data_IF_946811009373
#
_entry.id   IF_946811009373
#
_cell.length_a   1.000
_cell.length_b   1.000
_cell.length_c   1.000
_cell.angle_alpha   90.00
_cell.angle_beta   90.00
_cell.angle_gamma   90.00
#
_symmetry.space_group_name_H-M   'P 1'
#
loop_
_entity.id
_entity.type
_entity.pdbx_description
1 polymer ?
#
# COMPACT_ATOMS: atom_id res chain seq x y z
N UNK A 1 -17.70 8.72 -8.29
CA UNK A 1 -16.88 7.82 -9.04
C UNK A 1 -16.52 6.84 -7.66
N UNK A 2 -16.39 5.31 -8.07
CA UNK A 2 -16.31 4.30 -7.27
C UNK A 2 -14.86 4.40 -6.89
N UNK A 3 -14.78 3.67 -5.86
CA UNK A 3 -13.04 3.72 -5.23
C UNK A 3 -13.30 2.40 -5.14
N UNK A 4 -12.24 1.30 -5.61
CA UNK A 4 -11.66 -0.32 -5.24
C UNK A 4 -9.97 0.24 -4.48
N UNK A 5 -10.49 -0.62 -2.91
CA UNK A 5 -9.09 -0.95 -2.31
C UNK A 5 -8.34 -2.34 -3.24
N UNK A 6 -6.98 -2.40 -3.17
CA UNK A 6 -6.76 -3.14 -3.88
C UNK A 6 -5.58 -3.46 -2.63
N UNK A 7 -5.32 -5.34 -1.96
CA UNK A 7 -4.96 -5.25 -0.68
C UNK A 7 -4.01 -6.76 -1.45
N UNK A 8 -2.77 -6.96 -0.37
CA UNK A 8 -2.63 -8.38 -0.45
C UNK A 8 -1.55 -8.40 -0.03
N UNK A 9 -0.58 -9.31 0.46
CA UNK A 9 1.11 -9.36 1.00
C UNK A 9 1.78 -9.49 0.39
N UNK A 10 3.25 -9.09 0.51
CA UNK A 10 4.60 -9.13 -0.44
C UNK A 10 4.61 -10.36 -1.53
N UNK A 11 4.77 -10.18 -2.27
CA UNK A 11 4.81 -11.45 -3.70
C UNK A 11 3.63 -12.14 -3.90
N UNK A 12 2.54 -11.41 -3.82
CA UNK A 12 1.36 -12.17 -4.24
C UNK A 12 0.89 -11.51 -5.67
N UNK A 13 1.15 -10.27 -6.48
CA UNK A 13 1.49 -10.31 -7.81
C UNK A 13 0.29 -8.69 -7.57
N UNK A 14 0.29 -7.82 -6.71
CA UNK A 14 -0.49 -6.51 -6.79
C UNK A 14 -0.04 -5.44 -7.75
N UNK A 15 1.45 -5.50 -7.95
CA UNK A 15 2.27 -4.54 -8.97
C UNK A 15 1.33 -5.28 -10.38
N UNK A 16 1.52 -6.25 -10.75
CA UNK A 16 1.37 -6.95 -12.22
C UNK A 16 -0.12 -6.52 -12.61
N UNK A 17 -1.24 -6.44 -11.42
CA UNK A 17 -2.53 -6.19 -11.28
C UNK A 17 -2.99 -4.39 -11.59
N UNK A 18 -2.09 -3.35 -11.10
CA UNK A 18 -2.02 -2.35 -10.55
C UNK A 18 -1.75 -1.51 -12.16
N UNK A 19 -0.53 -2.40 -12.57
CA UNK A 19 0.11 -2.08 -14.31
C UNK A 19 -1.06 -2.27 -14.98
N UNK A 20 -1.83 -3.42 -14.57
CA UNK A 20 -3.06 -3.80 -15.95
C UNK A 20 -3.79 -2.85 -15.99
N UNK A 21 -4.39 -2.67 -14.97
CA UNK A 21 -5.36 -1.93 -14.68
C UNK A 21 -5.09 -0.18 -15.36
N UNK A 22 -3.56 0.17 -14.61
CA UNK A 22 -3.26 1.71 -15.22
C UNK A 22 -2.98 1.46 -16.90
N UNK A 23 -2.98 0.12 -17.48
CA UNK A 23 -2.72 -0.13 -18.80
C UNK A 23 -4.49 -0.09 -19.81
N UNK A 24 -5.24 -0.46 -18.80
CA UNK A 24 -6.31 -0.27 -19.63
C UNK A 24 -7.45 1.39 -18.77
N UNK A 25 -6.54 1.98 -18.55
CA UNK A 25 -6.94 3.78 -18.22
C UNK A 25 -7.54 4.19 -17.39
N UNK A 26 -7.72 3.11 -16.24
CA UNK A 26 -7.94 3.19 -14.66
C UNK A 26 -6.95 3.94 -13.85
N UNK A 27 -7.91 5.09 -13.14
CA UNK A 27 -6.71 5.73 -11.98
C UNK A 27 -6.36 4.89 -10.79
N UNK A 28 -4.68 3.93 -10.78
CA UNK A 28 -4.08 3.83 -9.61
C UNK A 28 -3.33 4.81 -9.12
N UNK A 29 -3.87 4.47 -7.75
CA UNK A 29 -3.23 5.48 -6.63
C UNK A 29 -1.81 4.71 -5.74
N UNK A 30 -1.02 4.48 -5.85
CA UNK A 30 -0.20 4.11 -4.93
C UNK A 30 -0.17 4.25 -3.46
N UNK A 31 -0.72 4.19 -2.63
CA UNK A 31 -0.76 4.82 -0.93
C UNK A 31 0.95 4.48 -0.29
N UNK A 32 1.79 3.44 -1.07
CA UNK A 32 2.52 3.57 -0.54
C UNK A 32 3.94 3.90 -1.07
N UNK A 33 3.75 4.38 -2.09
CA UNK A 33 4.14 5.50 -2.47
C UNK A 33 4.12 6.89 -2.14
N UNK A 34 2.91 7.65 -1.85
CA UNK A 34 2.62 8.01 -1.00
C UNK A 34 3.05 8.74 0.39
N UNK A 35 2.92 7.28 1.11
CA UNK A 35 4.10 7.10 2.32
C UNK A 35 5.11 7.68 2.46
N UNK A 36 5.59 7.49 0.97
CA UNK A 36 7.00 7.79 0.88
C UNK A 36 7.37 9.39 0.56
N UNK A 37 6.08 9.66 -0.27
CA UNK A 37 6.37 11.14 -0.75
C UNK A 37 6.21 12.00 0.61
N UNK A 38 5.25 11.94 1.11
CA UNK A 38 5.41 12.83 2.67
C UNK A 38 6.10 13.03 3.68
N UNK A 39 7.31 12.11 3.12
CA UNK A 39 8.86 12.09 4.09
C UNK A 39 10.14 12.98 2.44
N UNK A 40 9.55 13.30 1.65
CA UNK A 40 10.38 14.31 0.92
C UNK A 40 10.24 16.03 1.67
N UNK A 41 11.36 16.66 1.39
CA UNK A 41 11.38 17.82 1.27
C UNK A 41 10.49 18.31 1.09
N UNK A 42 9.74 19.90 2.56
CA UNK A 42 8.84 20.73 2.20
C UNK A 42 7.41 19.72 2.73
N UNK A 43 7.46 18.41 3.01
CA UNK A 43 6.51 18.46 3.62
C UNK A 43 6.02 18.86 5.26
N UNK A 44 4.76 18.71 5.67
CA UNK A 44 4.05 19.62 6.58
C UNK A 44 4.58 18.39 7.60
N UNK A 45 4.78 17.13 7.23
CA UNK A 45 4.86 15.81 8.32
C UNK A 45 6.31 16.06 8.73
N UNK A 46 7.18 16.86 8.22
CA UNK A 46 8.78 16.72 8.92
C UNK A 46 8.86 17.17 9.59
N UNK A 47 8.24 18.66 10.43
CA UNK A 47 8.33 19.23 11.47
C UNK A 47 7.20 18.45 12.92
N UNK A 48 6.20 18.37 12.46
CA UNK A 48 5.66 17.51 13.28
C UNK A 48 6.39 16.25 13.82
N UNK A 49 7.27 15.25 12.74
CA UNK A 49 8.31 14.25 13.37
C UNK A 49 9.81 14.76 13.52
N UNK A 50 10.18 15.61 13.68
CA UNK A 50 11.32 16.29 13.73
C UNK A 50 10.31 17.00 15.81
N UNK A 51 9.90 17.25 15.63
CA UNK A 51 9.41 17.39 16.96
C UNK A 51 9.09 16.31 18.04
N UNK A 52 8.68 15.40 17.34
CA UNK A 52 8.64 13.75 17.97
C UNK A 52 9.58 13.23 18.14
N UNK A 53 10.47 13.19 17.06
CA UNK A 53 11.04 11.96 17.31
C UNK A 53 12.61 12.19 16.91
N UNK A 54 13.01 13.68 17.19
CA UNK A 54 14.23 14.50 17.12
C UNK A 54 14.71 15.13 16.39
N UNK A 55 14.80 16.43 16.33
CA UNK A 55 15.21 17.04 15.06
C UNK A 55 16.25 16.90 13.97
N UNK A 56 17.11 15.65 14.57
CA UNK A 56 18.05 14.91 13.35
C UNK A 56 17.49 14.04 12.88
N UNK A 57 16.47 13.61 12.76
CA UNK A 57 15.84 12.96 11.61
C UNK A 57 15.66 13.41 10.70
N UNK A 58 15.93 14.48 10.06
CA UNK A 58 15.99 15.52 8.94
C UNK A 58 17.32 16.01 8.90
N UNK A 59 17.64 16.38 7.94
CA UNK A 59 19.02 16.94 7.30
C UNK A 59 18.55 18.71 7.13
N UNK A 60 19.51 19.36 7.15
CA UNK A 60 19.43 20.96 6.91
C UNK A 60 18.39 21.53 5.65
N UNK A 61 18.59 20.45 4.67
CA UNK A 61 17.94 20.53 3.31
C UNK A 61 16.46 19.93 3.34
N UNK A 62 15.78 19.53 4.76
CA UNK A 62 14.68 18.62 5.16
C UNK A 62 14.66 17.34 4.65
N UNK A 63 15.96 16.76 3.78
CA UNK A 63 15.61 15.08 3.79
C UNK A 63 15.32 14.46 5.06
N UNK A 64 14.85 13.67 4.72
CA UNK A 64 13.92 12.45 5.95
C UNK A 64 15.58 11.42 5.96
N UNK A 65 16.04 11.41 7.49
CA UNK A 65 16.89 10.05 7.72
C UNK A 65 16.03 8.74 7.84
N UNK A 66 15.75 8.13 7.40
CA UNK A 66 14.59 7.61 7.44
C UNK A 66 14.40 6.37 7.86
N UNK A 67 15.98 5.55 8.18
CA UNK A 67 15.97 4.55 9.19
C UNK A 67 16.38 5.15 10.54
N UNK A 68 16.99 6.19 10.77
CA UNK A 68 17.09 6.99 11.91
C UNK A 68 15.37 7.04 12.39
N UNK A 69 14.39 7.68 11.75
CA UNK A 69 13.18 8.05 12.16
C UNK A 69 12.18 6.17 12.33
N UNK A 70 12.68 5.36 11.37
CA UNK A 70 12.20 4.07 11.41
C UNK A 70 12.45 3.44 12.38
N UNK A 71 14.05 3.27 13.38
CA UNK A 71 14.60 2.74 14.15
C UNK A 71 13.83 3.31 15.65
N UNK A 72 13.93 4.28 15.56
CA UNK A 72 13.37 5.51 17.29
C UNK A 72 11.74 5.11 17.02
N UNK A 73 11.06 5.40 15.98
CA UNK A 73 8.81 5.19 15.99
C UNK A 73 8.63 3.85 16.00
N UNK A 74 9.68 2.65 16.00
CA UNK A 74 9.24 1.34 16.00
C UNK A 74 10.24 0.36 17.12
N UNK A 75 10.91 1.54 18.16
CA UNK A 75 11.52 1.13 19.60
C UNK A 75 10.01 0.71 20.34
N UNK A 76 8.98 1.12 20.29
CA UNK A 76 8.32 1.28 21.31
C UNK A 76 6.68 1.41 20.43
N UNK A 77 5.43 0.66 21.20
CA UNK A 77 4.59 0.59 20.38
C UNK A 77 3.60 2.48 20.76
N UNK A 78 4.32 3.13 21.83
CA UNK A 78 3.86 4.39 21.90
C UNK A 78 4.88 5.75 20.35
N UNK A 79 5.77 4.99 20.03
CA UNK A 79 6.59 5.46 18.77
C UNK A 79 5.68 5.58 17.55
N UNK A 80 4.87 4.09 17.40
CA UNK A 80 4.38 3.39 16.44
C UNK A 80 2.84 4.32 16.33
N UNK A 81 2.55 4.31 17.57
CA UNK A 81 1.17 5.36 17.49
C UNK A 81 1.41 6.66 17.10
N UNK A 82 2.35 7.13 17.85
CA UNK A 82 2.64 8.68 17.37
C UNK A 82 3.23 8.54 15.46
N UNK A 83 3.85 7.94 14.98
CA UNK A 83 4.07 8.01 13.27
C UNK A 83 3.26 8.02 12.85
N UNK A 84 2.26 7.14 13.41
CA UNK A 84 0.98 7.02 12.48
C UNK A 84 -0.29 7.68 12.69
N UNK A 85 -0.08 8.45 13.80
CA UNK A 85 -0.69 9.83 14.22
C UNK A 85 -0.42 10.96 13.23
N UNK A 86 1.05 11.32 13.21
CA UNK A 86 1.51 11.93 12.13
C UNK A 86 1.42 12.30 10.76
N UNK A 87 1.30 10.50 10.45
CA UNK A 87 1.41 10.48 8.81
C UNK A 87 0.01 10.12 8.03
N UNK A 88 -0.75 9.32 8.52
CA UNK A 88 -1.49 9.08 8.06
C UNK A 88 -2.75 10.05 7.57
N UNK A 89 -3.00 11.01 8.43
CA UNK A 89 -3.69 12.22 7.86
C UNK A 89 -3.54 12.65 6.61
N UNK A 90 -1.98 13.16 6.40
CA UNK A 90 -1.48 13.60 5.61
C UNK A 90 -1.53 12.64 3.90
N UNK A 91 -1.09 11.70 4.31
CA UNK A 91 -1.21 9.85 3.19
C UNK A 91 -2.76 10.52 3.08
N UNK A 92 -3.68 10.19 3.64
CA UNK A 92 -5.17 10.03 3.50
C UNK A 92 -5.62 11.44 2.55
N UNK A 93 -5.36 12.48 3.10
CA UNK A 93 -5.34 13.92 2.53
C UNK A 93 -5.17 13.51 1.18
N UNK A 94 -4.13 13.28 0.43
CA UNK A 94 -3.02 12.69 -0.95
C UNK A 94 -3.17 12.12 -1.58
N UNK A 95 -4.14 11.05 -0.81
CA UNK A 95 -5.49 9.85 -1.38
C UNK A 95 -6.30 10.99 -2.36
N UNK A 96 -6.88 11.38 -1.16
CA UNK A 96 -8.48 11.78 -1.84
C UNK A 96 -8.08 13.12 -2.72
N UNK A 97 -7.47 14.03 -2.70
CA UNK A 97 -6.92 15.10 -3.53
C UNK A 97 -6.57 14.15 -4.60
N UNK A 98 -5.89 13.10 -5.05
CA UNK A 98 -5.86 12.43 -6.14
C UNK A 98 -7.11 11.90 -6.64
N UNK A 99 -7.84 11.31 -6.15
CA UNK A 99 -9.11 10.54 -6.20
C UNK A 99 -10.13 11.52 -6.78
N UNK A 100 -10.03 12.88 -6.22
CA UNK A 100 -11.16 13.90 -6.49
C UNK A 100 -10.03 14.77 -8.33
N UNK A 101 -9.17 14.66 -8.16
CA UNK A 101 -8.74 14.79 -9.74
C UNK A 101 -9.40 13.64 -10.87
N UNK A 102 -8.49 12.40 -10.65
CA UNK A 102 -9.47 11.01 -11.18
C UNK A 102 -10.65 11.40 -11.48
N UNK A 103 -11.52 11.85 -10.45
CA UNK A 103 -13.24 11.88 -10.71
C UNK A 103 -13.55 13.27 -11.60
N UNK A 104 -12.66 14.69 -11.29
CA UNK A 104 -13.00 15.56 -12.43
C UNK A 104 -12.25 15.47 -13.61
N UNK A 105 -11.35 14.42 -13.89
CA UNK A 105 -11.02 14.17 -15.31
C UNK A 105 -11.68 13.08 -16.07
N UNK A 106 -13.26 12.55 -15.38
CA UNK A 106 -14.54 11.64 -15.86
C UNK A 106 -14.00 10.84 -15.54
N UNK A 107 -13.08 10.00 -14.60
CA UNK A 107 -13.25 8.52 -14.33
C UNK A 107 -14.82 7.95 -13.14
N UNK A 108 -15.15 6.89 -13.67
CA UNK A 108 -16.41 6.51 -13.17
C UNK A 108 -15.57 5.32 -12.15
N UNK A 109 -14.35 4.79 -12.30
CA UNK A 109 -13.75 3.93 -11.07
C UNK A 109 -12.28 4.21 -11.12
N UNK A 110 -12.04 3.84 -9.58
CA UNK A 110 -10.67 4.45 -9.57
C UNK A 110 -9.71 3.72 -8.50
N UNK A 111 -8.23 2.75 -8.35
CA UNK A 111 -8.19 2.11 -7.48
C UNK A 111 -6.98 2.68 -6.78
N UNK A 112 -6.86 1.95 -5.48
CA UNK A 112 -6.02 2.43 -4.10
C UNK A 112 -5.02 1.13 -3.90
N UNK A 113 -3.92 1.06 -4.11
CA UNK A 113 -3.39 -0.06 -3.42
C UNK A 113 -2.27 0.39 -2.63
N UNK A 114 -2.32 -0.58 -1.23
CA UNK A 114 -1.54 -0.16 -0.32
C UNK A 114 -1.63 -1.22 1.25
N UNK A 115 -0.81 -1.09 1.60
CA UNK A 115 -0.70 -0.92 2.86
C UNK A 115 -1.72 -0.31 4.02
N UNK A 116 -2.21 0.63 3.69
CA UNK A 116 -2.92 1.41 4.10
C UNK A 116 -4.32 1.56 4.71
N UNK A 117 -5.07 0.04 3.98
CA UNK A 117 -6.38 0.35 3.43
C UNK A 117 -6.82 -0.71 4.74
N UNK A 118 -6.65 -1.93 5.19
CA UNK A 118 -7.22 -2.80 5.62
C UNK A 118 -6.87 -2.43 7.05
N UNK A 119 -8.05 -2.36 7.65
CA UNK A 119 -7.78 -1.79 9.11
C UNK A 119 -7.56 -0.49 9.22
N UNK A 120 -7.74 0.15 8.66
CA UNK A 120 -7.61 1.79 8.69
C UNK A 120 -8.96 2.52 8.13
N UNK A 121 -9.24 3.95 8.71
CA UNK A 121 -10.31 4.65 8.12
C UNK A 121 -10.61 4.77 6.71
N UNK A 122 -9.75 4.50 5.83
CA UNK A 122 -9.90 4.45 4.69
C UNK A 122 -10.55 2.98 3.87
N UNK A 123 -10.66 1.98 4.62
CA UNK A 123 -11.33 0.98 4.38
C UNK A 123 -13.07 1.45 4.18
N UNK A 124 -13.37 2.49 4.81
CA UNK A 124 -14.39 2.82 4.34
C UNK A 124 -15.38 3.59 3.76
N UNK A 125 -13.76 4.20 3.01
CA UNK A 125 -13.65 4.93 1.94
C UNK A 125 -14.12 4.21 0.32
N UNK A 126 -13.90 2.75 0.69
CA UNK A 126 -13.43 1.79 -0.33
C UNK A 126 -15.10 1.49 -0.66
N UNK A 127 -15.48 1.46 -1.75
CA UNK A 127 -16.87 0.76 -2.68
C UNK A 127 -16.48 -1.00 -2.50
N UNK A 128 -15.17 -1.15 -2.51
CA UNK A 128 -15.17 -2.50 -2.85
C UNK A 128 -13.75 -2.63 -2.54
N UNK A 129 -13.53 -4.06 -1.50
CA UNK A 129 -11.87 -4.27 -1.73
C UNK A 129 -11.85 -5.98 -2.20
N UNK A 130 -10.52 -5.87 -2.81
CA UNK A 130 -10.35 -6.67 -3.77
C UNK A 130 -8.98 -7.30 -3.26
N UNK A 131 -8.60 -8.53 -3.23
CA UNK A 131 -7.54 -8.71 -1.86
C UNK A 131 -6.84 -9.91 -3.19
N UNK A 132 -5.37 -9.33 -3.61
CA UNK A 132 -4.55 -10.57 -4.36
C UNK A 132 -4.07 -11.60 -3.44
N UNK A 133 -4.13 -12.59 -3.69
CA UNK A 133 -3.46 -13.36 -3.54
C UNK A 133 -2.54 -14.50 -4.20
N UNK A 134 -1.52 -15.43 -3.34
CA UNK A 134 -1.24 -16.33 -4.31
C UNK A 134 -0.31 -17.40 -3.11
N UNK A 135 -0.24 -18.33 -3.60
CA UNK A 135 0.32 -19.67 -3.20
C UNK A 135 1.45 -19.31 -1.84
N UNK A 136 1.59 -19.47 -0.62
CA UNK A 136 2.83 -18.86 0.10
C UNK A 136 3.98 -18.85 -0.11
N UNK A 137 4.56 -20.56 -0.37
CA UNK A 137 6.11 -20.77 -1.49
C UNK A 137 6.08 -19.73 -2.93
N UNK A 138 4.72 -19.46 -3.88
CA UNK A 138 5.35 -18.58 -5.07
C UNK A 138 5.40 -17.28 -4.26
N UNK A 139 5.24 -16.68 -3.31
CA UNK A 139 5.28 -15.78 -2.53
C UNK A 139 6.66 -15.32 -2.46
N UNK A 140 7.11 -16.77 -1.44
CA UNK A 140 8.59 -16.35 -0.93
C UNK A 140 9.47 -16.47 -2.15
N UNK A 141 8.96 -17.31 -3.47
CA UNK A 141 10.08 -17.22 -4.46
C UNK A 141 9.88 -16.04 -4.90
N UNK A 142 9.47 -15.35 -5.23
CA UNK A 142 8.87 -14.13 -5.73
C UNK A 142 9.48 -13.20 -5.07
N UNK A 143 9.68 -13.01 -3.73
CA UNK A 143 10.42 -12.18 -2.92
C UNK A 143 11.79 -12.37 -3.06
N UNK A 144 11.87 -13.87 -3.07
CA UNK A 144 13.56 -14.04 -2.93
C UNK A 144 13.91 -13.50 -4.46
N UNK A 145 13.38 -13.61 -5.58
CA UNK A 145 13.82 -12.93 -6.85
C UNK A 145 13.78 -11.57 -6.62
N UNK A 146 12.77 -11.03 -6.65
CA UNK A 146 12.80 -9.28 -6.51
C UNK A 146 13.70 -8.60 -5.63
N UNK A 147 14.16 -9.10 -4.23
CA UNK A 147 14.70 -8.25 -3.32
C UNK A 147 16.43 -9.31 -3.10
N UNK A 148 16.67 -9.75 -3.56
CA UNK A 148 17.88 -11.07 -3.35
C UNK A 148 17.95 -11.06 -2.00
N UNK A 149 16.87 -11.98 -1.39
CA UNK A 149 17.32 -12.58 0.30
C UNK A 149 16.57 -13.81 -0.07
N UNK A 150 17.09 -14.13 0.76
CA UNK A 150 16.97 -15.99 1.66
C UNK A 150 16.06 -16.20 1.79
N UNK A 151 15.53 -17.42 1.51
CA UNK A 151 13.85 -17.58 1.51
C UNK A 151 13.43 -17.34 3.14
N UNK A 152 14.36 -18.19 3.69
CA UNK A 152 14.14 -17.44 5.30
C UNK A 152 13.41 -16.30 5.82
N UNK A 153 14.26 -14.88 5.13
CA UNK A 153 14.96 -14.13 5.38
C UNK A 153 12.92 -13.33 4.70
N UNK A 154 12.36 -14.12 3.71
CA UNK A 154 11.46 -13.80 2.78
C UNK A 154 10.06 -14.29 3.50
N UNK A 155 10.16 -15.72 4.85
CA UNK A 155 9.13 -16.56 5.11
C UNK A 155 9.08 -14.96 6.30
N UNK A 156 10.00 -14.78 7.35
CA UNK A 156 10.23 -14.29 8.31
C UNK A 156 9.28 -12.66 8.04
N UNK A 157 9.68 -12.10 6.90
CA UNK A 157 8.90 -10.30 6.14
C UNK A 157 7.40 -11.13 5.79
N UNK A 158 7.12 -12.09 5.19
CA UNK A 158 5.46 -12.35 5.24
C UNK A 158 4.82 -12.99 6.28
N UNK A 159 5.57 -13.55 7.52
CA UNK A 159 4.93 -13.68 8.77
C UNK A 159 4.66 -12.99 9.17
N UNK A 160 5.47 -11.44 9.51
CA UNK A 160 5.40 -10.01 9.70
C UNK A 160 4.35 -9.21 9.49
N UNK A 161 3.66 -9.48 8.10
CA UNK A 161 2.73 -8.98 7.75
C UNK A 161 1.01 -9.36 8.59
N UNK A 162 -0.07 -8.48 8.43
CA UNK A 162 -1.21 -8.63 8.11
C UNK A 162 -1.27 -10.12 7.93
N UNK A 163 -2.00 -11.06 8.94
CA UNK A 163 -2.42 -12.38 8.51
C UNK A 163 -3.62 -12.34 7.07
N UNK A 164 -3.20 -13.48 6.40
CA UNK A 164 -3.97 -13.47 4.73
C UNK A 164 -5.39 -14.08 5.01
N UNK A 165 -5.92 -14.78 6.40
CA UNK A 165 -7.40 -14.35 6.79
C UNK A 165 -7.79 -13.84 7.15
N UNK A 166 -7.35 -12.88 8.08
CA UNK A 166 -7.85 -10.71 8.27
C UNK A 166 -7.74 -10.29 6.73
N UNK A 167 -7.14 -10.57 5.77
CA UNK A 167 -7.27 -9.65 4.51
C UNK A 167 -8.10 -10.16 3.86
N UNK A 168 -8.54 -11.44 3.95
CA UNK A 168 -9.57 -12.80 3.25
C UNK A 168 -10.86 -12.01 3.60
N UNK A 169 -10.95 -11.99 5.37
CA UNK A 169 -12.52 -11.29 5.87
C UNK A 169 -12.86 -9.86 5.39
N UNK A 170 -11.98 -8.82 5.07
CA UNK A 170 -12.28 -7.75 5.36
C UNK A 170 -12.07 -7.37 3.49
N UNK A 171 -12.07 -8.31 2.25
CA UNK A 171 -12.21 -8.31 1.11
C UNK A 171 -13.54 -8.90 0.54
N UNK A 172 -14.09 -7.71 -0.43
CA UNK A 172 -15.23 -8.38 -1.07
C UNK A 172 -14.93 -9.70 -2.78
N UNK A 173 -13.35 -9.38 -2.88
CA UNK A 173 -13.38 -9.52 -4.32
C UNK A 173 -12.30 -10.45 -4.13
N UNK A 174 -11.80 -11.95 -4.24
CA UNK A 174 -10.26 -12.29 -4.39
C UNK A 174 -9.82 -12.97 -5.25
N UNK A 175 -8.78 -12.37 -5.66
CA UNK A 175 -7.96 -13.07 -7.32
C UNK A 175 -6.70 -13.78 -6.93
N UNK A 176 -6.87 -15.04 -6.96
CA UNK A 176 -5.88 -16.21 -6.84
C UNK A 176 -4.79 -15.79 -7.79
N UNK A 177 -3.28 -15.58 -7.70
CA UNK A 177 -2.49 -15.48 -8.81
C UNK A 177 -1.57 -16.65 -8.57
N UNK A 178 -1.87 -18.04 -8.86
CA UNK A 178 -1.26 -19.13 -9.07
C UNK A 178 -0.83 -19.51 -10.27
N UNK A 179 -1.18 -18.63 -11.41
CA UNK A 179 -0.70 -18.98 -12.69
C UNK A 179 0.34 -17.88 -13.41
N UNK A 180 -0.23 -17.28 -14.91
CA UNK A 180 0.92 -16.84 -15.67
C UNK A 180 0.30 -15.25 -15.47
N UNK A 181 0.68 -14.04 -16.05
CA UNK A 181 0.09 -12.90 -16.06
C UNK A 181 -0.71 -12.59 -16.83
N UNK A 182 -1.28 -13.86 -17.94
CA UNK A 182 -2.57 -13.62 -18.86
C UNK A 182 -3.86 -13.59 -17.70
N UNK A 183 -3.31 -15.02 -17.05
CA UNK A 183 -4.00 -15.36 -16.87
C UNK A 183 -4.81 -14.57 -15.17
N UNK A 184 -3.89 -14.13 -14.96
CA UNK A 184 -4.22 -13.05 -13.45
C UNK A 184 -4.80 -11.72 -13.91
N UNK A 185 -4.68 -11.57 -15.11
CA UNK A 185 -5.76 -10.23 -16.02
C UNK A 185 -6.80 -10.57 -15.95
N UNK A 186 -6.98 -11.33 -16.90
CA UNK A 186 -8.16 -12.41 -17.46
C UNK A 186 -9.24 -12.62 -15.84
N UNK A 187 -8.31 -12.81 -14.37
CA UNK A 187 -9.23 -12.91 -13.35
C UNK A 187 -9.94 -11.55 -12.79
N UNK A 188 -8.42 -10.99 -13.26
CA UNK A 188 -9.17 -9.17 -12.78
C UNK A 188 -10.10 -8.71 -13.53
N UNK A 189 -9.88 -9.00 -14.56
CA UNK A 189 -10.74 -8.47 -15.79
C UNK A 189 -12.29 -8.79 -15.23
N UNK A 190 -13.02 -10.18 -14.79
CA UNK A 190 -14.06 -10.95 -14.48
C UNK A 190 -14.35 -10.41 -13.04
N UNK A 191 -13.22 -9.77 -12.48
CA UNK A 191 -14.14 -8.68 -10.84
C UNK A 191 -14.45 -7.17 -11.70
N UNK A 192 -13.17 -6.99 -12.31
CA UNK A 192 -13.47 -5.32 -13.06
C UNK A 192 -15.34 -5.30 -13.63
N UNK A 193 -16.05 -6.46 -14.16
CA UNK A 193 -17.10 -6.72 -14.68
C UNK A 193 -18.30 -6.92 -13.25
N UNK A 194 -17.87 -7.00 -12.36
CA UNK A 194 -18.71 -7.03 -11.03
C UNK A 194 -18.94 -5.55 -10.29
N UNK A 195 -18.04 -5.46 -10.69
CA UNK A 195 -17.81 -3.64 -10.10
C UNK A 195 -18.59 -2.33 -10.50
#
# INVERSE_FOLDING_TARGET
MKVVGITGRSGCGKSSVTKFLAGQGYPCIDADLIAREILLPGSPCIAQLQEKFGADIADENGNVRRRLLADRAFATPAGTRALTAITQPEILHRIETRLQEAEQGGAELAFVDGAVIVGTPFEARCDALVLISAPYDTSVARICARDGITPEMARRRLDAQTPIETLRAAATHEVVNDGTAEQLAEKMHAVLQQL
#
